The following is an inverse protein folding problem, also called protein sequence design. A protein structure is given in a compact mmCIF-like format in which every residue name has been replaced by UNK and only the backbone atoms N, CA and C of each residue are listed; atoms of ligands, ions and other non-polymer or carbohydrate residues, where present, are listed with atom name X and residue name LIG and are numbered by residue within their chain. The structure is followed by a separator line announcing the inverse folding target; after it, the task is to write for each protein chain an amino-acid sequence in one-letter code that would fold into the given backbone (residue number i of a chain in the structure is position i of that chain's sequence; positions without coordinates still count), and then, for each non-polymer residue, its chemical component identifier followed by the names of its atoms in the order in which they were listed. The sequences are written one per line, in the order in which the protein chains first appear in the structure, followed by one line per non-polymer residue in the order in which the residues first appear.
data_IF_230931916611
#
_entry.id   IF_230931916611
#
_cell.length_a   1.000
_cell.length_b   1.000
_cell.length_c   1.000
_cell.angle_alpha   90.00
_cell.angle_beta   90.00
_cell.angle_gamma   90.00
#
_symmetry.space_group_name_H-M   'P 1'
#
loop_
_entity.id
_entity.type
_entity.pdbx_description
1 polymer ?
#
# COMPACT_ATOMS: atom_id res chain seq x y z
N UNK A 1 -2.07 11.07 5.53
CA UNK A 1 -1.28 10.35 5.09
C UNK A 1 -1.29 10.89 3.77
N UNK A 2 -0.49 11.26 3.26
CA UNK A 2 -0.41 11.61 2.19
C UNK A 2 0.11 10.59 1.08
N UNK A 3 -0.79 10.48 -0.16
CA UNK A 3 -0.69 9.36 -1.09
C UNK A 3 0.79 9.38 -1.61
N UNK A 4 1.61 10.15 -1.51
CA UNK A 4 3.16 10.12 -2.40
C UNK A 4 3.83 8.81 -1.34
N UNK A 5 3.51 9.40 0.60
CA UNK A 5 4.12 8.67 1.23
C UNK A 5 3.38 7.41 1.91
N UNK A 6 2.29 7.01 1.16
CA UNK A 6 1.65 5.99 1.19
C UNK A 6 2.10 4.99 -0.18
N UNK A 7 2.30 5.58 -1.03
CA UNK A 7 2.76 4.86 -2.23
C UNK A 7 4.54 4.12 -2.30
N UNK A 8 5.18 4.99 -1.79
CA UNK A 8 6.76 5.13 -1.29
C UNK A 8 6.27 3.53 -0.41
N UNK A 9 5.48 3.85 0.89
CA UNK A 9 5.24 2.42 1.72
C UNK A 9 5.37 0.89 0.85
N UNK A 10 4.00 1.28 0.54
CA UNK A 10 3.94 0.25 -0.49
C UNK A 10 4.81 -0.22 -1.02
N UNK A 11 5.88 0.41 -1.94
CA UNK A 11 6.94 -0.02 -2.75
C UNK A 11 7.74 -0.24 -2.23
N UNK A 12 7.88 0.00 -0.53
CA UNK A 12 8.85 -0.83 0.21
C UNK A 12 8.50 -1.57 0.86
N UNK A 13 7.43 -2.33 1.26
CA UNK A 13 6.86 -3.44 1.41
C UNK A 13 7.16 -4.38 0.29
N UNK A 14 6.56 -3.71 -0.80
CA UNK A 14 6.87 -4.94 -2.11
C UNK A 14 8.45 -5.84 -2.09
N UNK A 15 9.29 -4.51 -1.78
CA UNK A 15 10.93 -4.90 -2.02
C UNK A 15 11.47 -5.79 -0.89
N UNK A 16 10.76 -5.61 0.37
CA UNK A 16 11.26 -6.79 0.73
C UNK A 16 10.22 -8.03 1.02
N UNK A 17 9.14 -8.11 0.87
CA UNK A 17 8.62 -9.49 0.37
C UNK A 17 7.87 -10.09 -0.42
N UNK A 18 8.29 -9.35 -1.56
CA UNK A 18 8.35 -9.64 -3.15
C UNK A 18 6.48 -9.41 -3.14
N UNK A 19 5.98 -9.81 -2.46
CA UNK A 19 4.50 -9.88 -1.92
C UNK A 19 3.66 -9.44 -1.18
N UNK A 20 2.75 -8.71 -1.40
CA UNK A 20 1.95 -8.51 -0.09
C UNK A 20 0.09 -8.31 -0.24
N UNK A 21 -0.54 -8.36 0.54
CA UNK A 21 -2.17 -8.05 0.40
C UNK A 21 -2.55 -6.92 0.58
N UNK A 22 -3.49 -6.95 -0.16
CA UNK A 22 -4.49 -5.58 0.01
C UNK A 22 -4.63 -5.89 2.05
N UNK A 23 -5.25 -6.88 2.84
CA UNK A 23 -5.24 -6.62 3.63
C UNK A 23 -4.24 -6.27 4.73
N UNK A 24 -3.31 -6.45 3.97
CA UNK A 24 -2.16 -6.31 4.82
C UNK A 24 -1.52 -4.83 5.19
N UNK A 25 -1.43 -4.30 3.58
CA UNK A 25 -1.79 -3.05 3.57
C UNK A 25 -2.20 -2.15 4.28
N UNK A 26 -3.57 -2.34 4.51
CA UNK A 26 -4.75 -1.71 4.94
C UNK A 26 -4.38 -2.03 6.64
N UNK A 27 -3.63 -2.66 6.96
CA UNK A 27 -3.96 -2.82 8.68
C UNK A 27 -2.05 -2.22 8.98
N UNK A 28 -1.23 -1.83 7.98
CA UNK A 28 -0.11 -1.51 8.34
C UNK A 28 -0.45 0.13 8.17
N UNK A 29 -0.85 0.50 6.71
CA UNK A 29 -1.19 1.61 6.26
C UNK A 29 -2.28 2.65 6.99
N UNK A 30 -3.19 2.04 8.06
CA UNK A 30 -4.45 2.44 8.40
C UNK A 30 -5.41 3.32 6.98
N UNK A 31 -5.57 2.58 5.87
CA UNK A 31 -6.05 2.98 4.77
C UNK A 31 -7.35 1.91 4.35
N UNK A 32 -8.24 2.83 4.34
CA UNK A 32 -9.12 1.56 3.68
C UNK A 32 -8.59 0.74 2.32
N UNK A 33 -9.57 -0.91 2.15
CA UNK A 33 -9.04 -1.38 1.37
C UNK A 33 -9.52 -0.70 0.04
N UNK A 34 -10.44 0.48 -0.45
CA UNK A 34 -10.38 0.64 -1.61
C UNK A 34 -9.56 1.93 -2.14
N UNK A 35 -8.96 2.55 -0.85
CA UNK A 35 -7.89 3.33 -0.56
C UNK A 35 -6.71 2.86 -1.61
N UNK A 36 -6.49 1.52 -0.33
CA UNK A 36 -5.16 0.87 -1.07
C UNK A 36 -4.77 0.13 -2.44
N UNK A 37 -6.64 -0.41 -3.32
CA UNK A 37 -6.77 -0.96 -3.85
C UNK A 37 -6.17 0.26 -5.36
N UNK A 38 -6.71 1.61 -5.12
CA UNK A 38 -6.68 2.68 -5.62
C UNK A 38 -4.90 3.12 -6.32
N UNK A 39 -4.76 3.05 -4.84
CA UNK A 39 -3.11 3.55 -4.93
C UNK A 39 -2.21 2.46 -5.81
N UNK A 40 -3.09 1.47 -5.68
CA UNK A 40 -1.81 0.20 -6.20
C UNK A 40 -2.20 0.20 -7.91
N UNK A 41 -3.25 0.42 -8.51
CA UNK A 41 -3.07 1.00 -9.75
C UNK A 41 -2.86 2.35 -10.03
N UNK A 42 -2.65 2.95 -9.60
CA UNK A 42 -1.80 4.48 -9.31
C UNK A 42 -0.24 4.08 -9.70
N UNK A 43 0.33 3.14 -8.99
CA UNK A 43 1.66 2.15 -9.31
C UNK A 43 2.37 2.01 -10.28
#
# INVERSE_FOLDING_TARGET
MLSNERHRQIISYLEKKNTVTVQELTDILYASSSTIRRDLSEL
#
